data_IF_272424756521
#
_entry.id   IF_272424756521
#
_cell.length_a   1.000
_cell.length_b   1.000
_cell.length_c   1.000
_cell.angle_alpha   90.00
_cell.angle_beta   90.00
_cell.angle_gamma   90.00
#
_symmetry.space_group_name_H-M   'P 1'
#
loop_
_entity.id
_entity.type
_entity.pdbx_description
1 polymer ?
#
# COMPACT_ATOMS: atom_id res chain seq x y z
N UNK A 1 18.01 5.83 1.97
CA UNK A 1 17.45 5.67 0.42
C UNK A 1 16.50 6.64 -0.37
N UNK A 2 16.52 7.73 -1.34
CA UNK A 2 16.25 8.15 -2.12
C UNK A 2 16.26 8.06 -3.48
N UNK A 3 14.87 8.55 -4.45
CA UNK A 3 14.99 8.81 -5.39
C UNK A 3 15.28 10.14 -6.41
N UNK A 4 15.90 9.87 -7.11
CA UNK A 4 16.12 10.73 -8.09
C UNK A 4 16.25 11.00 -9.84
N UNK A 5 15.37 11.72 -9.93
CA UNK A 5 14.70 11.69 -11.31
C UNK A 5 14.88 13.05 -12.08
N UNK A 6 14.47 13.10 -13.56
CA UNK A 6 14.34 14.46 -14.41
C UNK A 6 13.46 14.30 -14.65
N UNK A 7 12.44 15.16 -14.95
CA UNK A 7 11.05 15.80 -15.22
C UNK A 7 10.93 16.48 -16.55
N UNK A 8 10.78 16.43 -18.21
CA UNK A 8 10.49 16.66 -19.06
C UNK A 8 9.00 16.71 -19.13
N UNK A 9 8.33 17.93 -19.63
CA UNK A 9 6.82 18.37 -20.14
C UNK A 9 6.69 19.79 -21.13
N UNK A 10 5.52 19.37 -21.59
CA UNK A 10 4.84 21.02 -22.17
C UNK A 10 4.20 21.35 -21.49
N UNK A 11 4.45 22.90 -21.21
CA UNK A 11 3.20 24.00 -21.03
C UNK A 11 2.23 24.26 -22.07
N UNK A 12 1.09 24.77 -21.67
CA UNK A 12 -0.01 25.19 -22.26
C UNK A 12 0.65 25.88 -23.55
N UNK A 13 1.52 26.58 -23.26
CA UNK A 13 1.99 27.40 -24.62
C UNK A 13 2.89 26.50 -25.44
N UNK A 14 3.05 25.24 -25.53
CA UNK A 14 3.48 24.18 -26.00
C UNK A 14 4.81 24.41 -25.54
N UNK A 15 6.08 25.56 -24.65
CA UNK A 15 7.22 25.41 -24.29
C UNK A 15 7.50 23.92 -23.47
N UNK A 16 8.57 23.85 -23.91
CA UNK A 16 9.46 22.48 -23.61
C UNK A 16 9.67 23.00 -22.01
N UNK A 17 9.59 22.35 -20.78
CA UNK A 17 10.25 22.36 -19.76
C UNK A 17 11.16 21.23 -19.26
N UNK A 18 12.54 21.54 -18.93
CA UNK A 18 13.15 20.30 -18.43
C UNK A 18 13.53 20.87 -16.98
N UNK A 19 13.46 19.98 -16.14
CA UNK A 19 13.87 20.28 -14.63
C UNK A 19 14.44 19.16 -14.25
N UNK A 20 16.06 19.32 -13.75
CA UNK A 20 16.91 17.93 -13.31
C UNK A 20 17.04 18.28 -12.29
N UNK A 21 17.68 16.74 -11.50
CA UNK A 21 17.92 16.55 -10.27
C UNK A 21 17.01 16.91 -9.45
N UNK A 22 15.69 16.08 -9.62
CA UNK A 22 14.34 16.18 -8.51
C UNK A 22 14.72 14.99 -7.50
N UNK A 23 15.27 15.45 -6.40
CA UNK A 23 15.22 14.51 -5.04
C UNK A 23 14.09 14.57 -4.42
N UNK A 24 13.32 13.05 -3.88
CA UNK A 24 12.40 12.73 -2.65
C UNK A 24 13.33 11.65 -2.11
N UNK A 25 12.91 11.82 -1.21
CA UNK A 25 12.96 10.21 -0.09
C UNK A 25 12.07 8.88 -0.26
N UNK A 26 11.06 9.11 -1.01
CA UNK A 26 10.16 8.14 -1.19
C UNK A 26 10.64 7.25 -2.37
N UNK A 27 10.65 6.02 -2.03
CA UNK A 27 10.90 4.73 -3.53
C UNK A 27 9.22 4.59 -4.16
N UNK A 28 9.92 4.21 -5.74
CA UNK A 28 8.90 3.54 -6.55
C UNK A 28 8.46 4.51 -7.58
N UNK A 29 8.15 4.08 -8.68
CA UNK A 29 8.07 4.90 -9.82
C UNK A 29 6.37 5.71 -9.68
N UNK A 30 5.18 4.97 -8.89
CA UNK A 30 4.59 5.84 -8.51
C UNK A 30 4.52 6.86 -7.82
N UNK A 31 5.53 7.23 -6.73
CA UNK A 31 6.04 8.58 -6.13
C UNK A 31 7.13 9.71 -6.83
N UNK A 32 7.28 9.22 -7.81
CA UNK A 32 8.33 10.17 -8.50
C UNK A 32 6.45 10.32 -9.56
N UNK A 33 6.37 9.79 -10.17
CA UNK A 33 4.69 9.89 -10.77
C UNK A 33 3.79 11.00 -10.31
N UNK A 34 3.43 10.54 -8.93
CA UNK A 34 2.79 12.02 -7.74
C UNK A 34 3.80 12.97 -7.81
N UNK A 35 4.72 13.25 -7.65
CA UNK A 35 5.62 13.89 -7.29
C UNK A 35 5.79 15.22 -8.66
N UNK A 36 6.20 13.71 -9.97
CA UNK A 36 5.72 15.15 -11.26
C UNK A 36 4.79 16.01 -11.11
N UNK A 37 3.55 15.16 -10.80
CA UNK A 37 1.99 15.63 -10.63
C UNK A 37 1.98 17.09 -9.93
N UNK A 38 2.19 17.01 -8.66
CA UNK A 38 2.34 17.69 -7.55
C UNK A 38 3.45 19.22 -7.84
N UNK A 39 4.48 18.59 -8.39
CA UNK A 39 5.59 19.65 -9.10
C UNK A 39 5.17 20.21 -9.89
N UNK A 40 3.77 20.14 -11.53
CA UNK A 40 3.53 20.95 -12.24
C UNK A 40 2.73 21.47 -11.69
N UNK A 41 1.32 20.77 -11.07
CA UNK A 41 0.52 22.05 -10.20
C UNK A 41 1.23 23.01 -9.81
N UNK A 42 2.10 23.17 -8.87
CA UNK A 42 3.03 24.30 -7.91
C UNK A 42 3.01 25.14 -8.92
N UNK A 43 3.83 24.59 -10.53
CA UNK A 43 4.63 25.17 -11.06
C UNK A 43 3.48 26.18 -11.93
N UNK A 44 2.65 25.59 -11.98
CA UNK A 44 0.81 26.29 -13.03
C UNK A 44 0.34 27.40 -11.97
N UNK A 45 0.84 27.39 -10.72
CA UNK A 45 0.49 28.24 -9.62
C UNK A 45 1.41 29.20 -9.33
N UNK A 46 2.95 29.37 -9.77
CA UNK A 46 3.65 29.99 -9.78
C UNK A 46 4.58 30.29 -8.56
N UNK A 47 4.66 29.07 -8.08
CA UNK A 47 5.40 28.68 -7.00
C UNK A 47 7.19 28.46 -7.62
N UNK A 48 7.83 29.11 -7.00
CA UNK A 48 9.50 28.75 -7.44
C UNK A 48 10.27 27.15 -7.70
N UNK A 49 10.87 27.33 -8.34
CA UNK A 49 11.31 25.57 -8.15
C UNK A 49 12.03 25.34 -7.55
N UNK A 50 13.15 26.13 -7.14
CA UNK A 50 14.39 25.92 -6.18
C UNK A 50 13.39 25.46 -4.33
N UNK A 51 12.43 26.03 -4.56
CA UNK A 51 11.76 26.09 -2.76
C UNK A 51 10.75 24.57 -3.16
N UNK A 52 10.61 24.55 -3.99
CA UNK A 52 9.78 23.13 -4.85
C UNK A 52 10.68 21.94 -4.32
N UNK A 53 11.82 22.04 -5.08
CA UNK A 53 12.92 21.32 -4.90
C UNK A 53 13.37 20.71 -3.00
N UNK A 54 13.65 22.05 -2.79
CA UNK A 54 14.38 22.01 -1.34
C UNK A 54 12.85 21.07 -0.37
N UNK A 55 12.20 21.52 -0.68
CA UNK A 55 10.65 20.72 0.30
C UNK A 55 10.15 19.56 -0.59
N UNK A 56 10.54 18.92 -1.42
CA UNK A 56 10.62 17.56 -2.41
C UNK A 56 11.80 16.73 -1.45
N UNK A 57 13.09 17.40 -1.25
CA UNK A 57 14.16 16.74 -0.57
C UNK A 57 13.87 16.65 1.14
N UNK A 58 12.75 17.22 1.50
CA UNK A 58 13.01 17.10 2.67
C UNK A 58 11.39 16.65 3.18
N UNK A 59 10.37 16.29 2.41
CA UNK A 59 9.19 15.69 2.32
C UNK A 59 9.77 13.90 2.57
N UNK A 60 8.85 13.52 3.27
CA UNK A 60 9.31 12.35 4.18
C UNK A 60 7.82 11.35 3.93
N UNK A 61 6.67 11.75 3.13
CA UNK A 61 5.56 11.01 2.56
C UNK A 61 4.92 11.46 3.53
N UNK A 62 3.78 10.80 3.16
CA UNK A 62 2.36 10.78 3.53
C UNK A 62 1.74 9.88 5.03
N UNK A 63 1.57 10.03 5.98
CA UNK A 63 1.08 9.13 6.53
C UNK A 63 0.04 7.85 5.78
N UNK A 64 0.03 6.77 6.15
CA UNK A 64 -0.33 5.56 5.92
C UNK A 64 0.35 5.13 3.93
N UNK A 65 1.04 5.62 3.79
CA UNK A 65 1.77 5.27 2.55
C UNK A 65 3.22 4.72 2.60
N UNK A 66 3.28 2.83 2.79
CA UNK A 66 4.44 2.41 3.82
C UNK A 66 5.19 2.78 4.79
N UNK A 67 3.69 3.16 5.70
CA UNK A 67 4.57 3.83 6.80
C UNK A 67 5.06 2.89 7.42
N UNK A 68 5.90 2.50 8.42
CA UNK A 68 7.15 1.77 9.16
C UNK A 68 6.46 2.08 10.51
N UNK A 69 5.47 1.83 11.16
CA UNK A 69 5.16 1.42 12.49
C UNK A 69 6.18 1.23 13.47
N UNK A 70 6.77 -0.33 13.40
CA UNK A 70 7.57 -0.56 14.04
C UNK A 70 8.21 -1.87 13.38
N UNK A 71 9.16 -2.47 14.62
CA UNK A 71 9.91 -4.04 14.18
C UNK A 71 9.86 -4.45 15.82
N UNK A 72 9.85 -5.95 15.51
CA UNK A 72 9.63 -7.06 16.20
C UNK A 72 10.44 -8.02 15.84
N UNK A 73 11.70 -8.92 16.32
CA UNK A 73 11.87 -10.05 16.51
C UNK A 73 12.23 -10.10 14.78
N UNK A 74 13.11 -8.92 14.32
CA UNK A 74 13.11 -8.50 13.08
C UNK A 74 12.34 -8.74 11.83
N UNK A 75 10.96 -8.69 12.62
CA UNK A 75 10.38 -8.73 11.46
C UNK A 75 9.41 -6.81 11.51
N UNK A 76 9.26 -6.52 10.23
CA UNK A 76 8.99 -5.23 10.38
C UNK A 76 7.69 -5.10 9.80
N UNK A 77 6.73 -4.15 10.43
CA UNK A 77 5.20 -3.91 10.44
C UNK A 77 5.43 -2.27 9.28
N UNK A 78 4.17 -2.99 8.53
CA UNK A 78 4.33 -1.45 7.97
C UNK A 78 2.45 -1.26 8.00
N UNK A 79 2.02 -0.06 7.21
CA UNK A 79 0.82 0.69 7.35
C UNK A 79 0.77 1.37 5.77
N UNK A 80 -0.37 1.03 5.30
CA UNK A 80 -0.68 1.46 3.88
C UNK A 80 -2.06 1.79 3.77
N UNK A 81 -2.37 2.64 2.72
CA UNK A 81 -3.65 2.92 2.25
C UNK A 81 -4.34 2.17 1.47
N UNK A 82 -3.62 1.17 0.62
CA UNK A 82 -3.66 0.77 -0.93
C UNK A 82 -4.82 -0.07 -0.16
N UNK A 83 -6.07 0.32 -1.12
CA UNK A 83 -7.27 -0.40 -1.06
C UNK A 83 -7.93 -0.90 -2.65
N UNK A 84 -7.27 -0.39 -3.88
CA UNK A 84 -7.37 -0.84 -4.93
C UNK A 84 -6.45 -2.06 -5.22
N UNK A 85 -7.06 -3.02 -6.58
CA UNK A 85 -6.12 -3.80 -6.64
C UNK A 85 -4.82 -3.42 -7.06
N UNK A 86 -4.87 -2.06 -7.81
CA UNK A 86 -3.50 -1.52 -8.60
C UNK A 86 -2.50 -1.00 -7.64
N UNK A 87 -3.01 -0.81 -6.77
CA UNK A 87 -2.35 0.00 -5.55
C UNK A 87 -1.42 -1.73 -4.60
N UNK A 88 -2.56 -2.58 -4.55
CA UNK A 88 -1.74 -3.68 -3.50
C UNK A 88 -0.56 -4.17 -4.46
N UNK A 89 -0.86 -4.04 -5.86
CA UNK A 89 -0.15 -4.73 -6.55
C UNK A 89 1.49 -3.94 -6.66
N UNK A 90 1.46 -2.47 -7.35
CA UNK A 90 2.47 -2.16 -7.30
C UNK A 90 3.14 -1.81 -5.78
N UNK A 91 2.74 -1.96 -4.19
CA UNK A 91 2.96 -1.83 -3.43
C UNK A 91 3.83 -3.21 -3.10
N UNK A 92 3.40 -4.53 -3.16
CA UNK A 92 3.71 -5.98 -3.11
C UNK A 92 4.88 -5.99 -4.25
N UNK A 93 4.53 -5.79 -5.15
CA UNK A 93 6.47 -5.53 -6.62
C UNK A 93 7.11 -5.06 -5.85
N UNK A 94 7.00 -4.07 -5.37
CA UNK A 94 7.83 -2.48 -4.94
C UNK A 94 8.92 -3.00 -3.92
N UNK A 95 8.12 -3.99 -2.61
CA UNK A 95 8.68 -4.11 -1.77
C UNK A 95 9.31 -5.57 -2.13
N UNK A 96 8.56 -6.62 -3.05
CA UNK A 96 9.27 -7.84 -3.11
C UNK A 96 10.37 -6.98 -3.90
N UNK A 97 10.94 -6.44 -4.59
CA UNK A 97 12.05 -6.18 -5.69
C UNK A 97 13.14 -5.90 -4.36
N UNK A 98 12.74 -4.77 -3.53
CA UNK A 98 14.12 -4.46 -2.78
C UNK A 98 14.60 -5.41 -1.57
N UNK A 99 13.52 -6.58 -1.37
CA UNK A 99 13.44 -7.51 -0.61
C UNK A 99 13.36 -8.99 -0.94
N UNK A 100 13.66 -9.33 -1.95
CA UNK A 100 13.44 -10.83 -2.23
C UNK A 100 13.61 -11.89 -1.59
N UNK A 101 14.74 -11.48 -0.41
CA UNK A 101 14.85 -12.42 0.28
C UNK A 101 13.79 -12.56 1.31
N UNK A 102 12.74 -12.04 1.59
CA UNK A 102 12.20 -11.65 3.09
C UNK A 102 10.96 -12.53 2.25
N UNK A 103 10.05 -12.79 3.31
CA UNK A 103 8.23 -13.15 2.68
C UNK A 103 7.71 -11.74 3.27
N UNK A 104 6.40 -11.82 2.30
CA UNK A 104 5.42 -10.35 2.87
C UNK A 104 4.11 -11.54 3.02
N UNK A 105 3.49 -10.78 4.22
CA UNK A 105 2.51 -11.11 4.89
C UNK A 105 1.57 -9.97 4.61
N UNK A 106 0.73 -10.13 3.87
CA UNK A 106 -0.68 -8.94 3.43
C UNK A 106 -1.51 -9.23 4.34
N UNK A 107 -1.92 -8.26 5.30
CA UNK A 107 -2.94 -7.70 6.46
C UNK A 107 -3.89 -6.80 6.04
N UNK A 108 -5.06 -7.48 4.93
CA UNK A 108 -5.83 -6.83 4.09
C UNK A 108 -7.52 -6.55 4.67
N UNK A 109 -7.95 -5.11 4.70
CA UNK A 109 -9.38 -5.20 4.67
C UNK A 109 -9.94 -4.40 3.49
N UNK A 110 -10.45 -5.55 2.86
CA UNK A 110 -12.11 -5.49 1.01
C UNK A 110 -12.67 -4.25 2.04
N UNK A 111 -12.67 -2.85 1.05
CA UNK A 111 -12.88 -2.00 1.54
C UNK A 111 -14.30 -1.55 0.56
N UNK A 112 -15.73 -1.23 0.93
CA UNK A 112 -16.70 -1.24 -0.06
C UNK A 112 -16.89 -2.47 -0.99
N UNK A 113 -18.52 -3.27 -0.50
CA UNK A 113 -18.90 -3.94 -1.15
C UNK A 113 -18.88 -3.75 -2.84
N UNK A 114 -19.54 -2.36 -3.37
CA UNK A 114 -19.40 -2.40 -5.04
C UNK A 114 -17.79 -2.49 -5.80
N UNK A 115 -16.58 -2.05 -4.56
CA UNK A 115 -15.33 -2.11 -5.37
C UNK A 115 -15.25 -3.42 -5.07
N UNK A 116 -15.29 -4.02 -4.24
CA UNK A 116 -14.52 -5.43 -4.40
C UNK A 116 -15.37 -6.48 -4.94
N UNK A 117 -16.92 -6.29 -5.28
CA UNK A 117 -17.05 -6.68 -6.85
C UNK A 117 -17.13 -6.64 -8.13
N UNK A 118 -17.06 -5.23 -8.38
CA UNK A 118 -16.85 -4.77 -9.25
C UNK A 118 -15.26 -5.34 -9.64
N UNK A 119 -14.34 -4.87 -9.13
CA UNK A 119 -12.70 -5.32 -9.35
C UNK A 119 -12.54 -7.12 -9.04
N UNK A 120 -13.49 -7.91 -8.76
CA UNK A 120 -13.30 -9.62 -8.32
C UNK A 120 -11.73 -9.92 -8.82
N UNK A 121 -12.33 -9.85 -10.24
CA UNK A 121 -11.06 -10.30 -11.32
C UNK A 121 -9.33 -10.09 -10.68
N UNK A 122 -9.28 -8.46 -11.04
CA UNK A 122 -8.10 -7.89 -10.53
C UNK A 122 -7.52 -8.04 -9.37
N UNK A 123 -8.55 -7.92 -7.78
CA UNK A 123 -8.51 -8.17 -6.39
C UNK A 123 -7.62 -9.64 -6.43
N UNK A 124 -8.38 -10.38 -7.24
CA UNK A 124 -7.81 -12.04 -7.44
C UNK A 124 -6.53 -12.31 -7.72
N UNK A 125 -5.69 -11.44 -8.53
CA UNK A 125 -4.59 -11.45 -8.51
C UNK A 125 -3.87 -10.44 -8.26
N UNK A 126 -3.82 -9.81 -7.63
CA UNK A 126 -3.01 -8.67 -6.91
C UNK A 126 -2.03 -8.98 -5.56
N UNK A 127 -2.43 -10.23 -5.13
CA UNK A 127 -1.42 -10.79 -4.17
C UNK A 127 0.05 -11.68 -4.58
N UNK A 128 0.18 -12.01 -5.68
CA UNK A 128 1.12 -12.70 -6.22
C UNK A 128 2.63 -12.90 -4.99
N UNK A 129 2.95 -12.08 -4.56
CA UNK A 129 3.97 -11.43 -4.47
C UNK A 129 4.11 -11.69 -2.70
N UNK A 130 2.82 -11.98 -2.34
CA UNK A 130 2.59 -12.56 -1.06
C UNK A 130 2.47 -13.68 -0.42
N UNK A 131 3.43 -14.07 0.42
CA UNK A 131 3.08 -15.77 1.05
C UNK A 131 1.62 -15.55 1.96
N UNK A 132 1.24 -14.49 2.37
CA UNK A 132 -0.10 -15.00 3.05
C UNK A 132 -0.84 -13.68 3.12
N UNK A 133 -2.09 -14.13 2.66
CA UNK A 133 -3.04 -13.28 3.06
C UNK A 133 -4.01 -13.20 3.94
N UNK A 134 -4.24 -12.15 5.36
CA UNK A 134 -4.94 -12.55 6.22
C UNK A 134 -5.53 -11.25 5.76
N UNK A 135 -7.31 -11.84 5.57
CA UNK A 135 -8.48 -11.10 5.50
C UNK A 135 -8.85 -10.78 6.59
N UNK A 136 -9.06 -9.37 6.56
CA UNK A 136 -9.62 -9.16 7.60
C UNK A 136 -11.39 -8.90 7.22
N UNK A 137 -12.25 -8.46 7.66
CA UNK A 137 -13.65 -8.36 7.56
C UNK A 137 -13.86 -6.87 6.44
N UNK A 138 -14.94 -6.95 5.77
CA UNK A 138 -15.33 -6.18 4.90
C UNK A 138 -15.39 -5.05 5.79
N UNK A 139 -15.01 -3.09 5.25
CA UNK A 139 -15.25 -2.38 5.56
C UNK A 139 -15.81 -1.43 5.04
N UNK A 140 -17.47 -1.48 5.07
CA UNK A 140 -18.50 -1.12 4.19
C UNK A 140 -18.25 0.53 3.44
N UNK A 141 -17.80 1.40 4.60
CA UNK A 141 -17.54 2.82 4.28
C UNK A 141 -19.17 3.41 4.22
N UNK A 142 -20.24 3.00 4.53
CA UNK A 142 -21.86 3.73 5.08
C UNK A 142 -22.62 2.70 4.06
N UNK A 143 -21.95 1.96 3.24
CA UNK A 143 -22.64 1.31 2.08
C UNK A 143 -23.85 0.15 2.92
N UNK A 144 -24.58 -0.02 2.23
CA UNK A 144 -25.45 -1.44 2.96
C UNK A 144 -24.89 -2.55 2.48
N UNK A 145 -25.47 -3.57 4.16
CA UNK A 145 -24.97 -4.76 3.47
C UNK A 145 -25.01 -5.84 2.41
N UNK A 146 -24.38 -6.24 1.40
CA UNK A 146 -24.80 -6.46 0.17
C UNK A 146 -24.83 -8.29 0.44
N UNK A 147 -25.89 -9.16 0.40
CA UNK A 147 -25.72 -10.34 0.89
C UNK A 147 -25.49 -11.16 -0.16
N UNK A 148 -25.11 -10.82 -1.73
CA UNK A 148 -24.75 -11.52 -2.76
C UNK A 148 -22.98 -11.56 -2.65
N UNK A 149 -21.90 -10.65 -1.66
CA UNK A 149 -20.54 -10.75 -0.92
C UNK A 149 -20.44 -11.60 -0.23
N UNK A 150 -19.93 -12.55 -0.65
CA UNK A 150 -19.08 -13.84 0.46
C UNK A 150 -17.53 -13.56 0.47
N UNK A 151 -17.15 -13.63 1.33
CA UNK A 151 -15.72 -13.39 1.85
C UNK A 151 -15.06 -14.56 1.63
N UNK A 152 -15.84 -15.59 2.16
CA UNK A 152 -14.86 -16.81 1.76
C UNK A 152 -14.77 -17.23 0.52
N UNK A 153 -15.96 -17.21 -0.44
CA UNK A 153 -15.86 -17.33 -2.00
C UNK A 153 -14.65 -16.05 -2.69
N UNK A 154 -14.60 -14.98 -2.08
CA UNK A 154 -13.56 -13.93 -2.24
C UNK A 154 -12.49 -14.12 -2.13
N UNK A 155 -11.99 -14.80 -1.00
CA UNK A 155 -10.62 -15.47 -0.17
C UNK A 155 -10.23 -16.83 -1.21
N UNK A 156 -11.22 -17.98 -1.93
CA UNK A 156 -11.04 -18.66 -2.60
C UNK A 156 -10.34 -18.35 -3.91
N UNK A 157 -10.86 -17.39 -4.73
CA UNK A 157 -10.34 -16.97 -5.44
C UNK A 157 -9.23 -15.92 -5.43
N UNK A 158 -8.86 -15.70 -4.95
CA UNK A 158 -7.44 -14.81 -4.24
C UNK A 158 -6.83 -16.03 -3.75
N UNK A 159 -6.69 -17.42 -3.44
CA UNK A 159 -6.05 -18.55 -3.29
C UNK A 159 -5.61 -18.80 -4.92
N UNK A 160 -6.71 -18.97 -5.28
CA UNK A 160 -6.63 -19.91 -6.97
C UNK A 160 -5.61 -18.78 -7.54
N UNK A 161 -6.15 -17.45 -7.77
CA UNK A 161 -5.26 -16.68 -8.99
C UNK A 161 -4.41 -16.22 -8.70
N UNK A 162 -3.86 -15.71 -7.87
CA UNK A 162 -2.92 -15.38 -6.83
C UNK A 162 -1.49 -16.11 -6.67
N UNK A 163 -1.85 -17.87 -6.28
CA UNK A 163 -1.09 -18.50 -5.86
C UNK A 163 -0.75 -18.39 -4.06
N UNK A 164 -1.01 -17.67 -3.48
CA UNK A 164 -1.15 -17.26 -2.18
C UNK A 164 -1.92 -18.01 -1.53
N UNK A 165 -1.55 -18.05 -0.03
CA UNK A 165 -2.48 -18.73 0.80
C UNK A 165 -3.39 -17.69 1.41
N UNK A 166 -4.50 -17.74 2.19
CA UNK A 166 -5.27 -16.65 2.66
C UNK A 166 -5.99 -17.57 3.90
N UNK A 167 -5.70 -16.57 5.16
CA UNK A 167 -6.58 -16.81 5.87
C UNK A 167 -7.41 -15.77 6.31
N UNK A 168 -8.96 -16.49 7.13
CA UNK A 168 -9.63 -14.83 7.54
C UNK A 168 -9.85 -14.79 8.94
N UNK A 169 -9.40 -13.68 9.22
CA UNK A 169 -9.72 -13.07 10.67
C UNK A 169 -10.97 -12.25 11.08
N UNK A 170 -11.77 -12.67 12.05
CA UNK A 170 -13.23 -11.60 12.41
C UNK A 170 -13.02 -10.29 12.86
N UNK A 171 -11.87 -10.17 13.64
CA UNK A 171 -11.47 -8.97 14.35
C UNK A 171 -10.18 -9.17 14.54
N UNK A 172 -9.63 -7.71 15.45
CA UNK A 172 -8.16 -7.34 15.95
C UNK A 172 -7.63 -8.61 16.79
N UNK A 173 -8.47 -9.19 18.36
CA UNK A 173 -8.06 -10.17 19.04
C UNK A 173 -7.45 -11.60 17.89
N UNK A 174 -8.41 -11.83 16.63
CA UNK A 174 -8.09 -13.10 16.34
C UNK A 174 -6.81 -12.76 15.22
N UNK A 175 -6.30 -11.74 14.78
CA UNK A 175 -5.45 -11.17 14.21
C UNK A 175 -3.86 -11.70 14.73
N UNK A 176 -4.43 -10.82 16.13
CA UNK A 176 -3.24 -10.97 17.42
C UNK A 176 -2.46 -11.83 17.63
N UNK A 177 -3.93 -13.02 17.98
CA UNK A 177 -3.12 -13.83 18.22
C UNK A 177 -3.01 -14.93 17.28
N UNK A 178 -3.44 -14.67 15.75
CA UNK A 178 -2.62 -15.44 14.82
C UNK A 178 -1.11 -15.42 14.48
N UNK A 179 -0.81 -13.81 14.56
CA UNK A 179 0.46 -13.21 14.23
C UNK A 179 1.51 -13.77 15.26
N UNK A 180 1.18 -13.07 16.67
CA UNK A 180 1.66 -14.14 18.00
C UNK A 180 2.48 -15.47 17.58
N UNK A 181 1.29 -16.32 17.37
CA UNK A 181 1.62 -18.13 17.21
C UNK A 181 2.08 -18.41 16.42
N UNK A 182 2.42 -17.39 14.76
CA UNK A 182 2.79 -17.70 13.28
C UNK A 182 3.70 -17.51 12.72
N UNK A 183 3.91 -15.61 13.26
CA UNK A 183 5.52 -15.25 12.50
C UNK A 183 6.33 -15.71 13.06
N UNK A 184 7.69 -16.31 12.00
CA UNK A 184 8.88 -16.34 12.19
C UNK A 184 9.49 -15.43 11.87
N UNK A 185 10.86 -15.49 12.13
CA UNK A 185 11.52 -14.37 12.03
C UNK A 185 11.77 -13.47 10.81
N UNK A 186 12.25 -12.31 10.48
CA UNK A 186 12.82 -11.77 8.88
C UNK A 186 11.27 -11.80 8.23
N UNK A 187 10.16 -11.75 8.26
CA UNK A 187 8.79 -11.08 7.52
C UNK A 187 8.61 -9.85 7.47
N UNK A 188 7.83 -9.37 6.88
CA UNK A 188 7.33 -7.93 6.25
C UNK A 188 5.95 -7.87 5.98
N UNK A 189 4.85 -7.24 7.46
CA UNK A 189 3.92 -7.38 7.63
C UNK A 189 3.62 -5.86 7.01
N UNK A 190 2.44 -6.25 6.02
CA UNK A 190 2.08 -4.64 5.47
C UNK A 190 0.03 -4.74 5.87
N UNK A 191 -0.24 -3.81 6.55
CA UNK A 191 -1.62 -3.47 6.80
C UNK A 191 -2.20 -3.03 5.30
N UNK A 192 -3.01 -3.05 4.63
CA UNK A 192 -3.52 -2.80 3.42
C UNK A 192 -5.05 -2.36 3.97
N UNK A 193 -5.68 -1.22 3.29
CA UNK A 193 -6.84 -0.57 3.34
C UNK A 193 -6.98 0.63 4.28
N UNK A 194 -8.48 0.83 3.60
CA UNK A 194 -8.50 2.71 3.88
C UNK A 194 -9.82 2.78 5.17
N UNK A 195 -10.07 1.57 5.53
CA UNK A 195 -11.16 1.30 7.01
C UNK A 195 -9.99 1.40 8.38
N UNK A 196 -10.47 0.77 9.35
CA UNK A 196 -10.16 0.10 10.92
C UNK A 196 -8.65 -0.69 10.65
N UNK A 197 -8.02 -1.18 9.64
CA UNK A 197 -7.04 -2.00 10.10
C UNK A 197 -5.53 -0.99 9.96
N UNK A 198 -5.15 0.20 9.97
CA UNK A 198 -4.51 0.74 10.36
C UNK A 198 -4.18 1.19 11.89
N UNK A 199 -5.97 0.95 12.42
CA UNK A 199 -5.78 1.30 13.89
C UNK A 199 -5.15 -0.47 14.67
N UNK A 200 -5.39 -1.27 13.99
CA UNK A 200 -5.55 -2.88 14.10
C UNK A 200 -3.80 -2.92 14.19
N UNK A 201 -3.15 -2.74 13.01
CA UNK A 201 -2.01 -2.61 12.88
C UNK A 201 -1.09 -2.08 13.57
N UNK A 202 -1.35 -0.85 13.99
CA UNK A 202 -0.77 0.34 15.61
C UNK A 202 -1.22 -0.81 16.90
N UNK A 203 -2.07 -1.34 17.29
CA UNK A 203 -2.31 -1.69 18.49
C UNK A 203 -1.51 -2.91 18.31
N UNK A 204 -1.04 -3.54 17.31
CA UNK A 204 0.13 -5.03 17.33
C UNK A 204 0.94 -4.43 17.94
N UNK A 205 1.53 -3.38 18.30
CA UNK A 205 3.35 -3.59 18.66
C UNK A 205 2.99 -3.97 20.50
N UNK A 206 1.87 -3.36 20.97
CA UNK A 206 1.58 -3.83 22.82
C UNK A 206 0.90 -5.21 22.97
N UNK A 207 0.78 -6.36 21.88
CA UNK A 207 0.41 -7.57 21.86
C UNK A 207 1.26 -8.20 20.70
N UNK A 208 2.13 -8.17 20.91
CA UNK A 208 2.98 -8.86 20.25
C UNK A 208 4.30 -9.20 21.11
#
# INVERSE_FOLDING_TARGET
DSTSFDLSFKTKDKKKTNIKNINIKLLGKHNVLNTAAALIVCLNLGANINLIKKSLKNFSGVQRRMTKLFSINKNDFYDDYAHHPTEISSILEGVNNVNSKRKIISVFEPHRYSRVMSLKNEFSKCFSKSKLVIMCPLYTAGEKKNFKFNLVKFAELIIKNSNTQVIIVKNEIELNNFLRKNLISNEIIIGMGAGLISKWMTGLKNSL
#
